data_IF_768866277996
#
_entry.id   IF_768866277996
#
_cell.length_a   1.000
_cell.length_b   1.000
_cell.length_c   1.000
_cell.angle_alpha   90.00
_cell.angle_beta   90.00
_cell.angle_gamma   90.00
#
_symmetry.space_group_name_H-M   'P 1'
#
loop_
_entity.id
_entity.type
_entity.pdbx_description
1 polymer ?
#
# COMPACT_ATOMS: atom_id res chain seq x y z
N UNK A 1 14.95 18.88 11.22
CA UNK A 1 13.50 18.28 11.29
C UNK A 1 11.79 19.07 11.20
N UNK A 2 11.62 19.21 10.23
CA UNK A 2 10.75 20.37 9.77
C UNK A 2 9.55 19.79 10.28
N UNK A 3 8.26 20.13 10.74
CA UNK A 3 6.91 19.61 11.33
C UNK A 3 6.35 18.84 9.96
N UNK A 4 6.63 19.00 8.89
CA UNK A 4 6.58 18.24 8.01
C UNK A 4 7.25 16.63 7.72
N UNK A 5 8.12 16.89 8.61
CA UNK A 5 8.60 15.43 8.95
C UNK A 5 8.28 14.39 9.74
N UNK A 6 7.72 14.92 10.63
CA UNK A 6 7.07 14.14 11.47
C UNK A 6 5.67 13.16 10.80
N UNK A 7 5.15 14.36 10.24
CA UNK A 7 3.68 13.50 9.11
C UNK A 7 4.32 12.43 8.88
N UNK A 8 5.25 12.70 7.70
CA UNK A 8 6.21 11.62 6.54
C UNK A 8 6.34 10.16 7.28
N UNK A 9 7.05 10.71 8.52
CA UNK A 9 7.20 9.58 9.60
C UNK A 9 5.95 8.61 10.32
N UNK A 10 4.82 9.44 10.54
CA UNK A 10 3.93 8.74 10.78
C UNK A 10 3.05 8.02 9.53
N UNK A 11 2.82 8.77 8.47
CA UNK A 11 2.25 8.20 7.26
C UNK A 11 3.57 7.06 6.89
N UNK A 12 4.69 6.72 6.99
CA UNK A 12 5.16 6.07 6.60
C UNK A 12 4.91 4.35 7.27
N UNK A 13 5.22 4.80 8.67
CA UNK A 13 4.83 3.86 9.83
C UNK A 13 2.93 3.03 9.13
N UNK A 14 2.44 3.78 9.12
CA UNK A 14 0.85 3.32 9.08
C UNK A 14 0.65 2.59 7.57
N UNK A 15 1.65 3.49 6.87
CA UNK A 15 1.55 2.34 5.13
C UNK A 15 2.34 1.14 5.45
N UNK A 16 3.19 1.03 6.39
CA UNK A 16 3.86 -0.40 6.30
C UNK A 16 2.70 -1.16 7.06
N UNK A 17 2.38 -0.89 8.22
CA UNK A 17 1.17 -1.76 8.58
C UNK A 17 0.28 -2.10 7.79
N UNK A 18 -0.23 -1.61 7.29
CA UNK A 18 -1.56 -1.28 6.16
C UNK A 18 -0.74 -2.41 5.26
N UNK A 19 0.56 -2.14 4.46
CA UNK A 19 1.30 -3.59 3.25
C UNK A 19 0.73 -4.62 4.19
N UNK A 20 2.07 -4.87 5.63
CA UNK A 20 1.98 -6.39 6.04
C UNK A 20 0.56 -6.97 6.48
N UNK A 21 -0.34 -6.34 6.26
CA UNK A 21 -1.71 -6.12 6.66
C UNK A 21 -2.59 -7.06 4.80
N UNK A 22 -2.28 -6.84 4.05
CA UNK A 22 -2.62 -6.95 2.68
C UNK A 22 -1.76 -8.43 2.30
N UNK A 23 -0.51 -8.68 2.79
CA UNK A 23 0.14 -9.98 2.47
C UNK A 23 -0.25 -11.14 3.05
N UNK A 24 -1.03 -11.21 3.95
CA UNK A 24 -2.02 -12.63 4.85
C UNK A 24 -2.75 -13.33 3.86
N UNK A 25 -3.01 -12.70 2.50
CA UNK A 25 -4.21 -13.48 1.69
C UNK A 25 -3.94 -14.07 0.70
N UNK A 26 -2.48 -13.98 0.47
CA UNK A 26 -1.86 -14.73 -1.02
C UNK A 26 -0.93 -16.27 -0.44
N UNK A 27 -2.33 -17.20 -0.43
CA UNK A 27 -1.92 -18.67 -1.06
C UNK A 27 -0.71 -18.84 -1.82
N UNK A 28 0.37 -19.33 -0.74
CA UNK A 28 1.34 -19.35 -1.46
C UNK A 28 1.96 -20.54 -2.97
N UNK A 29 0.38 -21.56 -2.83
CA UNK A 29 0.15 -22.62 -3.75
C UNK A 29 -0.20 -21.32 -5.37
N UNK A 30 -0.59 -20.22 -5.62
CA UNK A 30 -1.12 -19.74 -6.65
C UNK A 30 0.04 -18.79 -7.13
N UNK A 31 1.00 -18.52 -6.74
CA UNK A 31 2.85 -18.22 -7.55
C UNK A 31 3.21 -18.93 -8.26
N UNK A 32 2.82 -20.57 -7.86
CA UNK A 32 3.65 -21.14 -8.54
C UNK A 32 2.88 -22.33 -9.53
N UNK A 33 1.43 -21.84 -9.93
CA UNK A 33 0.33 -22.29 -10.96
C UNK A 33 0.08 -22.01 -11.67
N UNK A 34 1.15 -21.37 -12.81
CA UNK A 34 1.26 -20.47 -13.78
C UNK A 34 0.65 -21.03 -15.14
N UNK A 35 -0.25 -21.77 -15.32
CA UNK A 35 -1.07 -22.44 -16.15
C UNK A 35 -2.61 -22.07 -16.65
N UNK A 36 -3.13 -21.93 -14.62
CA UNK A 36 -4.72 -21.21 -15.32
C UNK A 36 -4.86 -20.39 -14.49
N UNK A 37 -4.39 -19.30 -14.05
CA UNK A 37 -4.89 -18.15 -13.60
C UNK A 37 -4.98 -17.35 -13.98
N UNK A 38 -4.64 -16.79 -15.19
CA UNK A 38 -4.77 -15.52 -16.06
C UNK A 38 -6.34 -15.21 -16.33
N UNK A 39 -7.07 -15.99 -16.84
CA UNK A 39 -8.74 -16.04 -17.02
C UNK A 39 -9.16 -15.69 -15.74
N UNK A 40 -8.88 -16.08 -14.16
CA UNK A 40 -10.17 -15.55 -13.52
C UNK A 40 -8.81 -14.45 -12.59
N UNK A 41 -7.66 -13.84 -12.68
CA UNK A 41 -6.79 -12.78 -12.19
C UNK A 41 -7.70 -11.61 -12.15
N UNK A 42 -8.89 -11.28 -12.73
CA UNK A 42 -9.33 -9.86 -12.66
C UNK A 42 -10.88 -10.49 -11.69
N UNK A 43 -10.71 -10.97 -10.95
CA UNK A 43 -11.50 -11.20 -9.75
C UNK A 43 -12.06 -9.74 -8.93
N UNK A 44 -13.05 -9.30 -9.21
CA UNK A 44 -13.12 -8.15 -8.51
C UNK A 44 -12.90 -8.08 -6.66
N UNK A 45 -11.87 -7.18 -6.58
CA UNK A 45 -11.32 -7.38 -5.75
C UNK A 45 -12.93 -6.57 -4.25
N UNK A 46 -12.97 -7.13 -3.35
CA UNK A 46 -14.58 -7.23 -2.59
C UNK A 46 -14.16 -7.31 -1.19
N UNK A 47 -14.40 -6.37 -0.46
CA UNK A 47 -14.33 -6.58 0.99
C UNK A 47 -13.08 -5.97 0.98
N UNK A 48 -12.73 -6.16 2.44
CA UNK A 48 -11.73 -5.46 3.59
C UNK A 48 -9.97 -4.97 2.35
N UNK A 49 -10.33 -6.14 1.51
CA UNK A 49 -8.79 -6.29 0.32
C UNK A 49 -9.14 -4.81 -0.42
N UNK A 50 -10.41 -4.72 -0.92
CA UNK A 50 -10.43 -2.91 -1.72
C UNK A 50 -10.39 -2.18 -0.69
N UNK A 51 -10.79 -1.81 0.35
CA UNK A 51 -10.22 -1.03 1.59
C UNK A 51 -8.89 -1.03 1.91
N UNK A 52 -7.92 -1.92 1.89
CA UNK A 52 -6.75 -1.97 2.49
C UNK A 52 -5.95 -1.22 1.14
N UNK A 53 -6.27 -1.89 0.03
CA UNK A 53 -5.68 -1.35 -1.36
C UNK A 53 -5.69 0.24 -1.73
N UNK A 54 -7.16 0.91 -1.40
CA UNK A 54 -7.53 1.82 -1.26
C UNK A 54 -6.66 2.89 -0.70
N UNK A 55 -6.71 2.63 0.68
CA UNK A 55 -5.84 2.76 1.76
C UNK A 55 -5.02 3.38 1.83
N UNK A 56 -4.07 2.12 1.25
CA UNK A 56 -2.45 2.18 0.72
C UNK A 56 -2.13 2.79 -0.29
N UNK A 57 -3.01 3.18 -1.29
CA UNK A 57 -2.42 3.95 -2.37
C UNK A 57 -2.66 5.50 -1.88
N UNK A 58 -3.78 5.71 -1.11
CA UNK A 58 -3.68 7.41 -0.95
C UNK A 58 -2.76 7.35 0.35
N UNK A 59 -2.28 6.43 1.40
CA UNK A 59 -1.22 6.71 2.45
C UNK A 59 0.04 6.50 1.35
N UNK A 60 -0.12 6.06 0.45
CA UNK A 60 1.43 6.21 -0.45
C UNK A 60 1.91 7.65 -1.26
N UNK A 61 0.44 8.43 -2.48
CA UNK A 61 0.75 9.17 -2.43
C UNK A 61 1.24 10.54 -1.40
N UNK A 62 0.06 10.12 -0.18
CA UNK A 62 0.37 11.31 1.43
C UNK A 62 1.29 11.41 1.38
N UNK A 63 2.64 10.08 1.39
CA UNK A 63 3.75 10.10 1.81
C UNK A 63 4.84 11.07 0.81
N UNK A 64 4.61 10.32 -0.37
CA UNK A 64 5.18 10.91 -1.79
C UNK A 64 5.28 12.76 -1.70
N UNK A 65 4.04 13.03 -1.58
CA UNK A 65 3.91 14.45 -1.14
C UNK A 65 4.36 15.35 0.33
N UNK A 66 4.40 14.51 1.12
CA UNK A 66 4.94 14.93 2.49
C UNK A 66 6.40 15.11 2.27
N UNK A 67 7.29 13.94 1.43
CA UNK A 67 8.31 14.24 1.49
C UNK A 67 8.63 15.00 0.31
N UNK A 68 8.11 15.37 -0.66
CA UNK A 68 8.51 16.29 -1.64
C UNK A 68 8.11 17.98 -1.01
N UNK A 69 7.36 17.96 -0.08
CA UNK A 69 7.16 19.23 0.52
C UNK A 69 8.33 19.48 1.86
N UNK A 70 8.66 18.05 2.66
CA UNK A 70 9.71 18.30 3.21
C UNK A 70 11.13 18.99 2.31
N UNK A 71 11.51 18.19 1.35
CA UNK A 71 12.45 18.22 0.29
C UNK A 71 12.47 20.14 -0.10
N UNK A 72 11.45 20.73 -0.36
CA UNK A 72 11.43 21.88 -1.22
C UNK A 72 10.74 23.10 0.07
N UNK A 73 10.20 22.71 0.96
CA UNK A 73 10.38 23.64 2.35
C UNK A 73 11.60 23.77 3.29
N UNK A 74 12.67 22.66 2.92
CA UNK A 74 13.92 22.75 3.58
C UNK A 74 15.00 24.09 3.18
#
# INVERSE_FOLDING_TARGET
MIWVDYFALIAGILLALVVLLMHSQDDIKDAFSGEKSELFKNRKTRGLELFLNRSAAVLAVVLIVAVLLSNNLR
#
